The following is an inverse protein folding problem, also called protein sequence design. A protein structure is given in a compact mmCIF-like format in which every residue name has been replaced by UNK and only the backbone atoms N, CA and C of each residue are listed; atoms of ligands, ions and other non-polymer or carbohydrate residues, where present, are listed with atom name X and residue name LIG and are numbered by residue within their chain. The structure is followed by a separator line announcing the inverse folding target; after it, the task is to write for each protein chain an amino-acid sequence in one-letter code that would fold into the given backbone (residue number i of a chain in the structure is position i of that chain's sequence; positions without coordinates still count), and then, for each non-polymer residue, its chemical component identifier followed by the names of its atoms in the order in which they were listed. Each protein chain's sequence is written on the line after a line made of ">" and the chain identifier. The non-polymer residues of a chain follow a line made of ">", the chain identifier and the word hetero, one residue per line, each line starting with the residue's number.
data_IF_611744440320
#
_entry.id   IF_611744440320
#
_cell.length_a   1.000
_cell.length_b   1.000
_cell.length_c   1.000
_cell.angle_alpha   90.00
_cell.angle_beta   90.00
_cell.angle_gamma   90.00
#
_symmetry.space_group_name_H-M   'P 1'
#
loop_
_entity.id
_entity.type
_entity.pdbx_description
1 polymer ?
#
# COMPACT_ATOMS: atom_id res chain seq x y z
N UNK A 1 8.49 -15.63 29.60
CA UNK A 1 9.25 -16.76 28.10
C UNK A 1 9.00 -17.57 28.97
N UNK A 2 8.84 -18.66 28.95
CA UNK A 2 8.53 -19.91 29.47
C UNK A 2 8.67 -20.93 27.80
N UNK A 3 10.01 -21.50 28.00
CA UNK A 3 10.03 -22.39 26.29
C UNK A 3 9.11 -23.40 26.64
N UNK A 4 8.31 -23.44 25.16
CA UNK A 4 7.89 -24.70 24.77
C UNK A 4 8.59 -24.82 23.66
N UNK A 5 9.28 -26.25 23.87
CA UNK A 5 10.22 -26.81 22.72
C UNK A 5 9.48 -27.60 22.34
N UNK A 6 9.13 -27.04 20.76
CA UNK A 6 8.40 -27.75 19.94
C UNK A 6 9.26 -28.36 19.30
N UNK A 7 8.75 -29.66 19.55
CA UNK A 7 9.35 -31.13 18.76
C UNK A 7 8.69 -31.21 17.11
N UNK A 8 9.87 -30.35 16.80
CA UNK A 8 9.69 -30.50 14.90
C UNK A 8 9.45 -32.43 14.70
N UNK A 9 8.24 -32.29 14.38
CA UNK A 9 8.27 -34.51 13.56
C UNK A 9 8.70 -33.72 12.11
N UNK A 10 9.81 -34.14 11.85
CA UNK A 10 10.32 -34.36 10.42
C UNK A 10 9.31 -35.56 9.71
N UNK A 11 8.81 -34.24 8.45
CA UNK A 11 7.56 -34.68 8.03
C UNK A 11 8.77 -35.59 6.79
N UNK A 12 8.75 -36.57 6.71
CA UNK A 12 9.52 -36.78 5.56
C UNK A 12 9.30 -36.76 3.94
N UNK A 13 10.36 -35.93 3.17
CA UNK A 13 9.70 -35.48 1.98
C UNK A 13 9.13 -36.49 1.07
N UNK A 14 7.81 -36.63 0.90
CA UNK A 14 6.65 -37.23 0.30
C UNK A 14 7.42 -36.65 -1.28
N UNK A 15 8.06 -37.66 -1.75
CA UNK A 15 8.33 -37.74 -3.52
C UNK A 15 6.63 -37.29 -4.02
N UNK A 16 7.81 -36.38 -4.98
CA UNK A 16 6.68 -35.60 -5.57
C UNK A 16 6.70 -36.47 -6.91
N UNK A 17 5.75 -37.33 -7.08
CA UNK A 17 5.78 -37.95 -8.35
C UNK A 17 5.84 -37.41 -9.74
N UNK A 18 6.75 -37.70 -10.89
CA UNK A 18 6.28 -37.52 -12.39
C UNK A 18 5.16 -36.99 -12.50
N UNK A 19 4.66 -35.59 -12.56
CA UNK A 19 2.98 -35.65 -13.61
C UNK A 19 3.71 -35.46 -14.89
N UNK A 20 3.46 -36.30 -15.79
CA UNK A 20 3.00 -36.75 -16.96
C UNK A 20 2.80 -35.17 -17.77
N UNK A 21 3.85 -34.80 -18.64
CA UNK A 21 3.40 -33.72 -19.48
C UNK A 21 2.26 -34.01 -20.53
N UNK A 22 0.84 -33.93 -20.31
CA UNK A 22 -0.04 -34.17 -21.20
C UNK A 22 -0.25 -32.75 -22.32
N UNK A 23 0.33 -33.01 -23.04
CA UNK A 23 0.78 -32.44 -24.91
C UNK A 23 -1.47 -31.59 -24.93
N UNK A 24 -2.15 -30.81 -24.45
CA UNK A 24 -3.24 -30.46 -25.21
C UNK A 24 -3.00 -29.45 -26.26
N UNK A 25 -2.50 -29.94 -27.32
CA UNK A 25 -2.59 -28.63 -28.73
C UNK A 25 -4.36 -28.31 -28.75
N UNK A 26 -4.18 -27.03 -27.50
CA UNK A 26 -5.53 -26.56 -28.19
C UNK A 26 -5.80 -25.22 -28.93
N UNK A 27 -7.12 -25.15 -30.16
CA UNK A 27 -6.88 -24.09 -31.39
C UNK A 27 -6.92 -23.17 -31.01
N UNK A 28 -5.93 -21.88 -31.57
CA UNK A 28 -5.80 -20.57 -31.46
C UNK A 28 -7.09 -19.91 -32.75
N UNK A 29 -8.06 -19.80 -31.51
CA UNK A 29 -9.43 -19.01 -31.98
C UNK A 29 -8.59 -17.74 -32.02
N UNK A 30 -8.28 -16.92 -33.37
CA UNK A 30 -8.86 -15.69 -33.37
C UNK A 30 -9.61 -14.98 -33.50
N UNK A 31 -10.30 -14.08 -32.76
CA UNK A 31 -11.09 -12.86 -33.33
C UNK A 31 -11.16 -11.77 -33.38
N UNK A 32 -10.79 -11.71 -34.86
CA UNK A 32 -10.56 -10.06 -35.02
C UNK A 32 -12.07 -9.35 -34.58
N UNK A 33 -12.13 -8.77 -33.39
CA UNK A 33 -13.58 -7.83 -33.40
C UNK A 33 -13.66 -6.36 -34.17
N UNK A 34 -13.94 -6.35 -35.16
CA UNK A 34 -14.65 -5.45 -36.50
C UNK A 34 -14.73 -4.13 -35.31
N UNK A 35 -14.03 -3.23 -35.30
CA UNK A 35 -14.62 -1.93 -34.80
C UNK A 35 -15.38 -0.71 -35.51
N UNK A 36 -16.72 -0.62 -35.70
CA UNK A 36 -17.65 -0.30 -36.54
C UNK A 36 -17.26 1.36 -36.01
N UNK A 37 -17.20 2.27 -36.95
CA UNK A 37 -17.26 3.95 -36.59
C UNK A 37 -18.30 4.35 -36.41
N UNK A 38 -18.49 5.31 -35.58
CA UNK A 38 -19.09 6.34 -35.61
C UNK A 38 -18.74 7.63 -35.59
N UNK A 39 -18.88 8.35 -36.53
CA UNK A 39 -18.80 9.94 -36.74
C UNK A 39 -19.65 10.46 -36.84
N UNK A 40 -19.59 11.47 -35.58
CA UNK A 40 -20.49 12.79 -36.16
C UNK A 40 -19.76 13.83 -35.36
N UNK A 41 -20.10 14.83 -36.02
CA UNK A 41 -20.39 15.98 -36.46
C UNK A 41 -19.92 17.33 -35.85
N UNK A 42 -19.49 18.06 -36.76
CA UNK A 42 -19.62 18.73 -37.24
C UNK A 42 -20.13 20.16 -36.65
N UNK A 43 -19.42 20.89 -35.85
CA UNK A 43 -19.56 22.09 -35.02
C UNK A 43 -18.61 23.60 -35.72
N UNK A 44 -18.65 23.87 -37.03
CA UNK A 44 -18.49 25.13 -37.70
C UNK A 44 -18.91 26.37 -36.53
N UNK A 45 -18.11 26.82 -35.81
CA UNK A 45 -18.59 28.24 -35.09
C UNK A 45 -17.91 29.71 -35.99
N UNK A 46 -18.76 30.30 -36.41
CA UNK A 46 -18.36 31.40 -36.85
C UNK A 46 -16.85 32.20 -36.29
N UNK A 47 -15.97 32.57 -36.58
CA UNK A 47 -14.87 33.35 -36.33
C UNK A 47 -15.79 35.18 -36.66
N UNK A 48 -16.06 36.06 -35.57
CA UNK A 48 -16.31 37.20 -36.18
C UNK A 48 -15.53 37.92 -35.68
N UNK A 49 -14.91 38.92 -37.02
CA UNK A 49 -13.68 39.80 -37.05
C UNK A 49 -14.30 40.95 -36.38
N UNK A 50 -13.64 41.23 -35.22
CA UNK A 50 -13.53 42.49 -34.70
C UNK A 50 -12.43 42.83 -33.91
N UNK A 51 -11.00 42.91 -34.10
CA UNK A 51 -9.89 43.37 -33.41
C UNK A 51 -9.61 44.61 -33.17
N UNK A 52 -10.24 45.40 -33.21
CA UNK A 52 -9.60 47.06 -32.81
C UNK A 52 -8.28 46.89 -31.87
N UNK A 53 -7.12 47.37 -32.69
CA UNK A 53 -5.94 47.30 -32.40
C UNK A 53 -6.04 48.39 -31.24
N UNK A 54 -6.01 47.61 -29.94
CA UNK A 54 -5.29 48.61 -28.59
C UNK A 54 -4.01 48.29 -28.86
N UNK A 55 -2.88 49.16 -28.87
CA UNK A 55 -1.46 48.54 -28.81
C UNK A 55 -0.38 49.36 -27.22
N UNK A 56 -0.96 48.58 -26.04
CA UNK A 56 -0.53 47.90 -25.37
C UNK A 56 0.41 47.17 -25.18
N UNK A 57 1.84 46.59 -25.47
CA UNK A 57 2.58 45.96 -25.37
C UNK A 57 2.14 44.90 -23.96
N UNK A 58 2.23 43.40 -24.35
CA UNK A 58 1.79 42.74 -23.50
C UNK A 58 2.41 42.82 -22.14
N UNK A 59 1.97 42.49 -21.20
CA UNK A 59 2.58 42.40 -19.31
C UNK A 59 3.37 41.62 -19.89
N UNK A 60 4.83 41.67 -20.07
CA UNK A 60 6.07 40.31 -19.77
C UNK A 60 5.42 39.63 -18.56
N UNK A 61 4.94 38.58 -19.51
CA UNK A 61 4.64 37.34 -18.39
C UNK A 61 6.33 36.80 -17.73
N UNK A 62 6.44 37.42 -16.77
CA UNK A 62 7.53 36.59 -16.24
C UNK A 62 7.18 35.40 -16.36
N UNK A 63 8.05 34.13 -17.04
CA UNK A 63 7.57 32.86 -16.68
C UNK A 63 8.28 32.82 -15.48
N UNK A 64 7.64 32.58 -14.31
CA UNK A 64 8.11 32.40 -13.28
C UNK A 64 8.26 30.85 -13.40
N UNK A 65 9.49 30.49 -13.67
CA UNK A 65 9.70 28.79 -13.41
C UNK A 65 9.70 28.04 -12.65
N UNK A 66 8.03 27.98 -12.77
CA UNK A 66 7.58 27.12 -11.66
C UNK A 66 8.52 25.28 -11.88
N UNK A 67 9.44 25.76 -10.91
CA UNK A 67 10.00 24.30 -10.47
C UNK A 67 8.99 23.71 -10.10
N UNK A 68 8.55 22.52 -11.05
CA UNK A 68 7.88 21.34 -11.22
C UNK A 68 8.66 20.64 -10.19
N UNK A 69 8.68 20.64 -8.60
CA UNK A 69 9.23 19.59 -7.90
C UNK A 69 8.96 18.54 -8.33
N UNK A 70 8.97 17.51 -9.01
CA UNK A 70 8.61 16.66 -9.74
C UNK A 70 8.66 15.49 -7.85
N UNK A 71 7.51 15.66 -7.77
CA UNK A 71 7.68 15.01 -6.46
C UNK A 71 7.65 13.31 -7.00
N UNK A 72 8.60 13.20 -6.34
CA UNK A 72 9.48 11.63 -6.04
C UNK A 72 8.18 11.08 -5.50
N UNK A 73 7.98 9.61 -6.37
CA UNK A 73 6.99 8.68 -5.38
C UNK A 73 8.29 7.93 -4.57
N UNK A 74 7.48 7.40 -3.60
CA UNK A 74 8.11 6.38 -2.42
C UNK A 74 7.66 5.07 -2.96
N UNK A 75 8.23 4.27 -3.11
CA UNK A 75 7.81 2.51 -3.51
C UNK A 75 8.38 1.63 -2.34
N UNK A 76 7.87 0.84 -1.94
CA UNK A 76 8.20 -0.29 -1.76
C UNK A 76 8.68 -1.70 -2.10
N UNK A 77 9.96 -2.03 -2.35
CA UNK A 77 10.42 -3.07 -3.19
C UNK A 77 10.26 -4.39 -2.08
N UNK A 78 9.35 -5.23 -1.63
CA UNK A 78 9.82 -6.89 -1.23
C UNK A 78 10.24 -7.65 -2.43
N UNK A 79 11.44 -8.13 -1.71
CA UNK A 79 11.80 -9.45 -2.50
C UNK A 79 12.25 -10.60 -1.57
N UNK A 80 13.16 -11.90 -2.37
CA UNK A 80 13.41 -12.37 -1.57
C UNK A 80 15.34 -12.09 -0.64
N UNK A 81 15.55 -12.34 0.55
CA UNK A 81 16.91 -12.29 0.97
C UNK A 81 17.81 -13.14 0.02
N UNK A 82 18.84 -12.70 -0.33
CA UNK A 82 19.96 -13.47 -0.74
C UNK A 82 20.47 -14.57 -0.15
N UNK A 83 20.41 -14.77 1.21
CA UNK A 83 20.65 -15.78 1.90
C UNK A 83 19.65 -16.94 2.41
N UNK A 84 18.55 -16.44 1.69
CA UNK A 84 16.94 -17.19 1.85
C UNK A 84 17.08 -18.51 0.45
N UNK A 85 17.15 -19.63 0.99
CA UNK A 85 16.98 -20.83 -0.16
C UNK A 85 15.59 -20.64 -1.07
N UNK A 86 15.52 -20.93 -2.33
CA UNK A 86 14.73 -21.26 -3.42
C UNK A 86 14.31 -22.54 -3.40
N UNK A 87 13.60 -22.38 -2.41
CA UNK A 87 12.45 -23.69 -2.00
C UNK A 87 11.08 -23.20 -2.80
N UNK A 88 10.43 -24.76 -4.08
CA UNK A 88 9.22 -23.99 -3.98
C UNK A 88 7.79 -23.86 -3.42
N UNK A 89 8.08 -24.43 -2.18
CA UNK A 89 7.11 -23.87 -1.47
C UNK A 89 7.01 -22.39 -0.78
N UNK A 90 8.49 -22.02 -0.71
CA UNK A 90 8.87 -20.05 -0.53
C UNK A 90 8.18 -19.39 -1.63
N UNK A 91 8.12 -19.71 -2.58
CA UNK A 91 7.86 -19.36 -4.03
C UNK A 91 6.65 -19.36 -3.94
N UNK A 92 5.92 -20.30 -4.15
CA UNK A 92 4.50 -20.20 -4.00
C UNK A 92 3.41 -19.51 -3.37
N UNK A 93 4.10 -19.67 -1.79
CA UNK A 93 3.94 -18.48 -0.75
C UNK A 93 4.04 -17.41 -1.34
N UNK A 94 5.04 -16.66 -1.41
CA UNK A 94 5.30 -15.11 -2.28
C UNK A 94 4.21 -14.80 -3.30
N UNK A 95 4.15 -15.79 -4.45
CA UNK A 95 3.30 -15.49 -5.48
C UNK A 95 2.00 -15.77 -5.06
N UNK A 96 1.73 -16.45 -4.43
CA UNK A 96 -0.33 -16.42 -4.00
C UNK A 96 -0.36 -15.01 -3.07
N UNK A 97 0.83 -14.47 -2.36
CA UNK A 97 0.55 -13.25 -1.66
C UNK A 97 0.45 -11.94 -2.47
N UNK A 98 1.45 -12.59 -3.17
CA UNK A 98 1.22 -11.09 -4.30
C UNK A 98 -0.37 -11.05 -5.27
N UNK A 99 -0.91 -12.08 -5.29
CA UNK A 99 -1.51 -12.48 -6.51
C UNK A 99 -3.29 -11.72 -5.56
N UNK A 100 -3.20 -12.19 -4.11
CA UNK A 100 -3.78 -12.00 -3.60
C UNK A 100 -4.07 -10.29 -2.94
N UNK A 101 -3.03 -9.74 -2.71
CA UNK A 101 -2.77 -8.05 -2.72
C UNK A 101 -3.16 -7.68 -3.84
N UNK A 102 -3.20 -8.33 -5.12
CA UNK A 102 -3.62 -7.40 -6.43
C UNK A 102 -5.18 -7.57 -6.70
N UNK A 103 -5.73 -8.79 -6.09
CA UNK A 103 -7.08 -8.36 -6.14
C UNK A 103 -7.23 -7.42 -4.93
N UNK A 104 -6.64 -7.32 -3.70
CA UNK A 104 -7.46 -6.11 -2.76
C UNK A 104 -6.76 -4.87 -3.41
N UNK A 105 -6.02 -4.55 -3.59
CA UNK A 105 -5.51 -3.42 -4.72
C UNK A 105 -6.38 -1.94 -4.79
N UNK A 106 -7.69 -2.36 -4.32
CA UNK A 106 -8.59 -1.16 -4.74
C UNK A 106 -9.63 -0.91 -3.28
N UNK A 107 -9.14 -1.68 -2.41
CA UNK A 107 -9.79 -1.74 -0.81
C UNK A 107 -9.22 -0.77 0.00
N UNK A 108 -9.89 0.47 0.21
CA UNK A 108 -9.38 1.69 1.32
C UNK A 108 -8.94 0.59 2.56
N UNK A 109 -7.49 0.99 3.13
CA UNK A 109 -7.15 0.51 4.11
C UNK A 109 -6.51 -1.05 3.71
N UNK A 110 -5.89 -1.39 2.23
CA UNK A 110 -4.96 -2.17 1.88
C UNK A 110 -3.92 -1.87 1.10
N UNK A 111 -2.63 -2.05 1.32
CA UNK A 111 -1.54 -1.43 0.71
C UNK A 111 -1.54 -2.07 -0.63
N UNK A 112 -1.49 -1.12 -1.98
CA UNK A 112 -1.71 -1.08 -3.14
C UNK A 112 -0.33 -1.59 -3.57
N UNK A 113 -0.90 -3.15 -4.77
CA UNK A 113 0.34 -3.38 -5.49
C UNK A 113 0.74 -2.88 -6.92
N UNK A 114 1.69 -2.18 -7.32
CA UNK A 114 1.91 -1.44 -8.54
C UNK A 114 2.20 -1.97 -9.50
N UNK A 115 3.29 -3.17 -9.35
CA UNK A 115 3.89 -4.01 -10.17
C UNK A 115 4.06 -5.41 -9.76
N UNK A 116 4.76 -6.75 -10.12
CA UNK A 116 5.43 -7.47 -9.61
C UNK A 116 6.08 -8.14 -10.27
N UNK A 117 7.09 -9.13 -10.10
CA UNK A 117 7.50 -10.12 -11.06
C UNK A 117 8.12 -11.39 -10.34
N UNK A 118 8.09 -12.40 -10.48
CA UNK A 118 7.77 -13.36 -10.05
C UNK A 118 7.32 -13.51 -8.55
N UNK A 119 8.69 -13.68 -7.51
CA UNK A 119 8.83 -13.25 -6.01
C UNK A 119 8.44 -11.79 -5.58
N UNK A 120 8.80 -11.40 -6.50
CA UNK A 120 9.07 -9.41 -6.16
C UNK A 120 7.78 -8.53 -6.34
N UNK A 121 7.93 -7.78 -5.54
CA UNK A 121 6.46 -6.91 -5.79
C UNK A 121 6.76 -5.72 -5.18
N UNK A 122 6.28 -4.47 -6.16
CA UNK A 122 6.16 -3.38 -5.84
C UNK A 122 5.37 -2.75 -5.05
N UNK A 123 4.83 -2.32 -4.27
CA UNK A 123 3.68 -1.97 -3.10
C UNK A 123 4.07 -0.08 -2.69
N UNK A 124 2.56 -0.35 -2.14
CA UNK A 124 2.75 1.17 -1.50
C UNK A 124 3.82 1.41 -0.62
N UNK A 125 4.64 2.68 -0.04
CA UNK A 125 5.89 2.91 0.90
C UNK A 125 5.06 3.79 2.08
N UNK A 126 5.00 3.29 3.37
CA UNK A 126 4.34 3.43 4.25
C UNK A 126 5.46 4.55 5.34
N UNK A 127 6.02 5.77 5.23
CA UNK A 127 7.08 6.26 6.02
C UNK A 127 6.89 6.21 7.60
N UNK A 128 5.53 5.98 7.92
CA UNK A 128 4.95 5.62 9.27
C UNK A 128 5.81 4.27 9.92
N UNK A 129 6.00 3.58 9.00
CA UNK A 129 6.13 2.12 9.80
C UNK A 129 4.98 1.03 10.06
N UNK A 130 5.29 0.49 10.76
CA UNK A 130 4.22 -0.63 11.52
C UNK A 130 3.72 0.11 12.49
N UNK A 131 2.30 -0.23 13.20
CA UNK A 131 1.75 0.63 14.05
C UNK A 131 1.89 0.48 15.17
N UNK A 132 2.53 -1.48 15.27
CA UNK A 132 3.13 -1.07 16.70
C UNK A 132 4.19 -0.47 17.26
N UNK A 133 5.33 -0.85 16.33
CA UNK A 133 6.41 0.69 16.60
C UNK A 133 6.11 2.07 16.61
N UNK A 134 5.22 2.44 15.43
CA UNK A 134 4.53 3.30 15.92
C UNK A 134 4.48 4.25 17.29
N UNK A 135 3.09 3.20 17.70
CA UNK A 135 2.89 3.34 19.29
C UNK A 135 3.73 3.39 20.05
N UNK A 136 4.61 2.60 20.16
CA UNK A 136 5.91 2.47 20.82
C UNK A 136 6.40 3.87 21.08
N UNK A 137 7.03 4.35 19.66
CA UNK A 137 7.26 5.63 19.53
C UNK A 137 6.56 6.56 20.32
N UNK A 138 5.22 6.79 19.99
CA UNK A 138 4.48 7.78 20.59
C UNK A 138 4.24 7.29 22.43
N UNK A 139 4.30 6.35 23.06
CA UNK A 139 4.30 6.17 24.27
C UNK A 139 5.58 7.10 24.92
N UNK A 140 6.52 6.75 24.67
CA UNK A 140 8.11 6.77 25.21
C UNK A 140 7.48 8.66 25.67
N UNK A 141 6.89 9.48 24.48
CA UNK A 141 6.94 10.68 24.61
C UNK A 141 6.39 10.98 25.96
N UNK A 142 5.49 10.23 26.68
CA UNK A 142 4.29 10.96 27.98
C UNK A 142 5.00 10.47 29.32
N UNK A 143 5.87 9.84 29.38
CA UNK A 143 6.62 9.36 30.29
C UNK A 143 8.54 9.96 30.66
N UNK A 144 8.60 10.62 29.48
CA UNK A 144 9.65 10.74 29.81
C UNK A 144 10.04 12.71 29.85
N UNK A 145 8.71 13.24 30.38
CA UNK A 145 8.86 14.93 30.99
C UNK A 145 9.04 15.22 31.89
N UNK A 146 9.45 13.76 32.30
CA UNK A 146 9.92 14.31 34.61
C UNK A 146 11.73 13.42 33.97
N UNK A 147 12.41 13.47 33.81
CA UNK A 147 13.82 13.66 34.46
C UNK A 147 15.16 14.63 33.76
N UNK A 148 15.25 15.63 34.61
CA UNK A 148 16.27 16.11 35.33
C UNK A 148 17.67 15.23 34.28
N UNK A 149 18.69 16.47 34.08
CA UNK A 149 19.52 16.13 32.86
C UNK A 149 20.80 14.96 33.90
N UNK A 150 21.06 14.19 32.82
CA UNK A 150 22.59 13.11 33.24
C UNK A 150 23.10 11.97 32.39
N UNK A 151 23.81 13.05 31.72
CA UNK A 151 24.99 11.81 31.52
C UNK A 151 24.61 11.06 30.09
N UNK A 152 24.55 10.99 28.40
CA UNK A 152 24.62 10.51 27.37
C UNK A 152 26.26 10.48 26.96
N UNK A 153 27.13 9.63 27.52
CA UNK A 153 28.18 9.70 26.43
C UNK A 153 28.40 8.23 26.06
N UNK A 154 27.93 7.36 25.34
CA UNK A 154 28.07 6.13 24.76
C UNK A 154 27.30 5.65 23.30
N UNK A 155 27.94 5.61 22.06
CA UNK A 155 27.40 5.22 21.02
C UNK A 155 26.77 4.41 20.74
N UNK A 156 26.05 4.74 19.31
CA UNK A 156 25.54 3.15 18.87
C UNK A 156 25.16 4.16 17.48
N UNK A 157 25.98 3.62 16.09
CA UNK A 157 25.99 4.07 15.30
C UNK A 157 25.24 2.94 14.22
N UNK A 158 24.15 3.64 13.51
CA UNK A 158 22.94 2.67 12.78
C UNK A 158 21.04 3.15 12.82
N UNK A 159 21.48 4.19 14.00
CA UNK A 159 19.89 4.66 13.97
C UNK A 159 19.51 5.63 13.40
N UNK A 160 18.72 5.59 12.12
CA UNK A 160 17.99 6.52 11.36
C UNK A 160 17.16 7.14 11.96
N UNK A 161 17.83 8.58 11.85
CA UNK A 161 17.52 9.64 12.69
C UNK A 161 15.94 9.42 13.38
N UNK A 162 15.14 8.50 13.79
CA UNK A 162 13.65 8.29 14.04
C UNK A 162 13.21 10.12 14.39
N UNK A 163 12.86 11.24 14.29
CA UNK A 163 12.41 12.42 14.47
C UNK A 163 10.99 11.67 15.31
N UNK A 164 11.82 12.32 16.62
CA UNK A 164 10.41 11.90 17.45
C UNK A 164 9.82 12.94 16.93
N UNK A 165 8.71 12.73 16.58
CA UNK A 165 7.10 13.88 16.48
C UNK A 165 7.05 14.14 17.64
N UNK A 166 6.56 15.60 17.86
CA UNK A 166 6.29 16.19 19.20
C UNK A 166 4.37 15.49 19.44
N UNK A 167 4.24 15.24 20.68
CA UNK A 167 2.76 15.17 21.11
C UNK A 167 3.08 13.26 21.36
N UNK A 168 2.16 13.22 22.78
CA UNK A 168 2.44 11.95 22.88
C UNK A 168 0.87 10.89 21.96
N UNK A 169 0.82 9.59 22.51
CA UNK A 169 -0.30 9.08 21.61
C UNK A 169 -1.85 9.89 21.78
N UNK A 170 -2.74 10.61 21.66
CA UNK A 170 -3.74 11.33 22.03
C UNK A 170 -5.12 10.25 21.63
N UNK A 171 -5.88 10.05 23.40
CA UNK A 171 -6.81 9.71 23.33
C UNK A 171 -7.63 9.50 21.70
N UNK A 172 -8.06 10.77 21.25
CA UNK A 172 -8.74 11.12 20.01
C UNK A 172 -7.41 10.37 18.63
N UNK A 173 -6.36 10.22 18.45
CA UNK A 173 -5.81 9.97 17.47
C UNK A 173 -5.72 7.99 17.87
N UNK A 174 -5.69 7.70 19.14
CA UNK A 174 -6.14 6.12 19.01
C UNK A 174 -7.43 5.43 18.76
N UNK A 175 -8.19 6.36 19.03
CA UNK A 175 -9.53 6.31 18.49
C UNK A 175 -10.09 6.24 16.78
N UNK A 176 -9.17 7.15 16.49
CA UNK A 176 -8.80 7.47 15.08
C UNK A 176 -8.36 5.94 14.09
N UNK A 177 -7.77 5.80 14.94
CA UNK A 177 -6.58 5.13 14.27
C UNK A 177 -7.45 3.18 14.50
N UNK A 178 -8.20 3.27 15.41
CA UNK A 178 -9.02 1.91 16.02
C UNK A 178 -9.96 1.72 14.82
N UNK A 179 -11.22 2.85 14.40
CA UNK A 179 -11.73 2.78 13.70
C UNK A 179 -11.44 3.26 12.55
N UNK A 180 -10.40 3.48 11.80
CA UNK A 180 -9.80 3.02 10.50
C UNK A 180 -9.41 2.08 9.87
N UNK A 181 -8.88 1.41 10.73
CA UNK A 181 -8.77 -0.32 10.91
C UNK A 181 -9.67 -0.92 11.11
N UNK A 182 -10.74 -0.47 11.90
CA UNK A 182 -11.98 -1.37 11.99
C UNK A 182 -12.84 -1.15 10.82
N UNK A 183 -12.79 -0.12 10.36
CA UNK A 183 -13.47 -0.10 8.71
C UNK A 183 -13.00 -1.01 7.20
N UNK A 184 -11.54 -0.77 7.39
CA UNK A 184 -10.61 -1.77 6.80
C UNK A 184 -11.23 -2.71 6.38
N UNK A 185 -11.25 -3.51 7.97
CA UNK A 185 -11.42 -5.05 8.17
C UNK A 185 -13.13 -5.33 7.68
N UNK A 186 -13.80 -4.25 7.63
CA UNK A 186 -15.29 -4.67 7.34
C UNK A 186 -15.53 -4.62 5.77
N UNK A 187 -14.46 -3.69 5.19
CA UNK A 187 -14.37 -3.77 3.64
C UNK A 187 -14.03 -4.59 2.90
N UNK A 188 -12.89 -5.39 3.90
CA UNK A 188 -12.08 -6.58 3.53
C UNK A 188 -13.35 -7.71 3.21
N UNK A 189 -14.24 -7.80 4.84
CA UNK A 189 -15.18 -8.81 4.57
C UNK A 189 -16.77 -8.28 3.46
N UNK A 190 -16.84 -7.32 3.35
CA UNK A 190 -17.75 -7.04 2.26
C UNK A 190 -17.62 -7.13 1.14
N UNK A 191 -16.59 -6.84 0.26
CA UNK A 191 -16.05 -7.45 -1.06
C UNK A 191 -16.06 -9.17 -0.77
N UNK A 192 -15.98 -9.70 0.33
CA UNK A 192 -16.12 -11.50 0.09
C UNK A 192 -17.74 -12.09 -0.06
N UNK A 193 -18.98 -10.67 0.25
CA UNK A 193 -20.11 -11.12 -0.14
C UNK A 193 -20.58 -10.66 -1.49
N UNK A 194 -20.14 -9.57 -1.80
CA UNK A 194 -20.63 -8.77 -3.10
C UNK A 194 -20.03 -10.40 -4.91
N UNK A 195 -18.83 -10.43 -4.18
CA UNK A 195 -18.11 -11.66 -5.17
C UNK A 195 -19.02 -13.48 -5.03
N UNK A 196 -19.44 -13.17 -4.07
CA UNK A 196 -19.63 -14.64 -4.05
C UNK A 196 -21.47 -14.47 -4.73
N UNK A 197 -21.85 -13.62 -5.03
CA UNK A 197 -23.18 -13.50 -5.21
C UNK A 197 -23.44 -13.41 -6.65
N UNK A 198 -22.47 -13.14 -7.64
CA UNK A 198 -22.25 -12.51 -8.96
C UNK A 198 -21.54 -14.18 -9.69
N UNK A 199 -20.87 -15.02 -9.28
CA UNK A 199 -20.52 -16.14 -9.76
C UNK A 199 -21.24 -17.36 -9.61
N UNK A 200 -22.25 -17.54 -10.73
CA UNK A 200 -23.08 -18.77 -10.81
C UNK A 200 -22.12 -19.62 -11.97
N UNK A 201 -20.88 -19.38 -12.00
CA UNK A 201 -20.00 -19.99 -13.62
C UNK A 201 -19.01 -20.20 -12.50
N UNK A 202 -18.69 -20.87 -11.80
CA UNK A 202 -17.61 -21.94 -11.16
C UNK A 202 -15.97 -21.26 -10.87
N UNK A 203 -16.27 -20.02 -11.11
CA UNK A 203 -14.67 -19.23 -10.91
C UNK A 203 -14.74 -18.83 -9.71
N UNK A 204 -13.76 -19.58 -8.84
CA UNK A 204 -13.23 -19.75 -7.39
C UNK A 204 -13.62 -18.63 -6.57
N UNK A 205 -14.29 -18.62 -5.74
CA UNK A 205 -14.44 -18.17 -4.37
C UNK A 205 -13.70 -17.51 -3.91
N UNK A 206 -12.67 -17.50 -4.15
CA UNK A 206 -11.27 -16.94 -3.45
C UNK A 206 -11.46 -16.14 -2.66
N UNK A 207 -11.84 -16.63 -1.35
CA UNK A 207 -12.22 -16.50 0.11
C UNK A 207 -10.80 -16.19 1.10
N UNK A 208 -10.64 -14.37 0.78
CA UNK A 208 -9.84 -14.29 1.35
C UNK A 208 -10.04 -13.46 3.15
N UNK A 209 -9.13 -13.99 3.84
CA UNK A 209 -9.46 -14.58 5.11
C UNK A 209 -8.08 -13.94 5.93
N UNK A 210 -7.67 -12.79 6.23
CA UNK A 210 -6.79 -12.07 7.02
C UNK A 210 -6.63 -13.24 8.17
N UNK A 211 -5.84 -14.17 8.41
CA UNK A 211 -5.38 -15.10 9.22
C UNK A 211 -4.45 -13.89 10.82
N UNK A 212 -3.50 -13.30 10.33
CA UNK A 212 -2.66 -13.00 10.91
C UNK A 212 -2.95 -11.22 11.18
N UNK A 213 -3.87 -10.66 11.47
CA UNK A 213 -4.17 -9.04 11.88
C UNK A 213 -3.65 -8.81 13.44
N UNK A 214 -2.39 -8.01 13.22
CA UNK A 214 -1.80 -7.84 14.06
C UNK A 214 -1.21 -6.53 14.21
N UNK A 215 -0.77 -6.08 15.02
CA UNK A 215 -0.53 -4.14 15.36
C UNK A 215 1.29 -4.15 14.11
N UNK A 216 2.05 -5.09 14.29
CA UNK A 216 3.01 -5.19 13.39
C UNK A 216 2.97 -5.76 11.89
N UNK A 217 1.85 -5.75 11.55
CA UNK A 217 0.94 -6.23 9.92
C UNK A 217 0.67 -4.69 9.54
N UNK A 218 -0.02 -4.09 10.60
CA UNK A 218 -0.23 -2.86 9.92
C UNK A 218 0.51 -1.55 9.54
N UNK A 219 0.19 -0.97 8.79
CA UNK A 219 1.87 -0.12 8.02
C UNK A 219 0.73 1.61 8.25
N UNK A 220 1.37 2.64 8.49
CA UNK A 220 1.35 4.00 8.73
C UNK A 220 2.14 4.85 8.14
N UNK A 221 0.92 5.46 7.28
CA UNK A 221 1.72 6.46 6.32
C UNK A 221 1.37 7.61 6.83
N UNK A 222 2.23 8.85 6.38
CA UNK A 222 1.86 10.25 6.67
C UNK A 222 0.95 11.20 6.11
N UNK A 223 0.67 10.22 5.07
CA UNK A 223 -0.77 10.91 4.51
C UNK A 223 -1.90 10.47 4.92
N UNK A 224 -2.16 9.19 5.77
CA UNK A 224 -3.39 9.60 6.61
C UNK A 224 -2.85 10.07 7.71
N UNK A 225 -1.88 11.22 8.34
CA UNK A 225 -1.70 11.85 9.14
C UNK A 225 -2.00 12.92 8.65
N UNK A 226 -3.01 13.21 7.86
CA UNK A 226 -3.50 14.47 7.46
C UNK A 226 -4.41 15.18 9.02
N UNK A 227 -3.32 15.97 9.59
CA UNK A 227 -3.56 17.31 10.09
C UNK A 227 -4.96 18.08 9.38
N UNK A 228 -6.05 16.87 9.41
CA UNK A 228 -6.97 17.23 9.48
C UNK A 228 -7.28 18.57 11.02
N UNK A 229 -7.38 19.79 10.31
CA UNK A 229 -6.77 20.64 11.36
C UNK A 229 -7.70 20.88 12.57
N UNK A 230 -7.72 19.75 13.37
CA UNK A 230 -7.48 19.60 14.75
C UNK A 230 -6.56 20.43 15.46
N UNK A 231 -6.47 21.68 15.03
CA UNK A 231 -5.92 22.79 15.94
C UNK A 231 -6.52 22.10 17.60
N UNK A 232 -5.72 21.61 17.83
CA UNK A 232 -5.55 21.62 19.67
C UNK A 232 -5.30 22.62 19.99
N UNK A 233 -6.56 22.86 20.14
CA UNK A 233 -6.39 24.69 20.66
C UNK A 233 -6.05 24.92 22.04
N UNK A 234 -4.64 24.83 22.47
CA UNK A 234 -4.32 25.35 23.61
C UNK A 234 -4.15 26.49 23.40
N UNK A 235 -5.08 27.37 23.30
CA UNK A 235 -4.80 28.89 22.72
C UNK A 235 -5.89 29.70 24.23
N UNK A 236 -5.03 30.31 25.49
CA UNK A 236 -5.38 30.69 26.49
C UNK A 236 -6.33 30.25 27.78
#
# INVERSE_FOLDING_TARGET
>A
WSGAEEEEEEESPRAYGDAAADDDDGPRRSSNRTVDGSVDGGGRRRLSADARATSDPPPRHRQRKRRTTRRGYCYALKTLRWTREFLPPVYDKSRTEVVALDYLSSSPGVTDVYAYCGTSSVGTYADGGDLSAYVKRRSRSVDGASDDGGGAEGYDAGREATRVLPGGLSATRALYLSARLARAVADLQRQRRDRGSASSSGADNLRIVHRDIDAANVLISSSSDMNDGIDDGDGD
#
